data_IF_770663918786
#
_entry.id   IF_770663918786
#
_cell.length_a   1.000
_cell.length_b   1.000
_cell.length_c   1.000
_cell.angle_alpha   90.00
_cell.angle_beta   90.00
_cell.angle_gamma   90.00
#
_symmetry.space_group_name_H-M   'P 1'
#
loop_
_entity.id
_entity.type
_entity.pdbx_description
1 polymer ?
#
# COMPACT_ATOMS: atom_id res chain seq x y z
N UNK A 1 5.62 14.47 -18.74
CA UNK A 1 5.24 13.93 -17.46
C UNK A 1 6.01 12.88 -16.91
N UNK A 2 6.74 13.26 -15.38
CA UNK A 2 7.52 12.51 -14.51
C UNK A 2 7.18 11.09 -14.48
N UNK A 3 7.29 10.52 -14.47
CA UNK A 3 6.85 8.30 -14.00
C UNK A 3 7.23 8.07 -12.67
N UNK A 4 8.06 9.16 -12.33
CA UNK A 4 7.95 9.38 -10.54
C UNK A 4 7.47 10.19 -9.98
N UNK A 5 6.56 11.11 -10.23
CA UNK A 5 5.62 12.18 -9.70
C UNK A 5 4.93 11.19 -8.62
N UNK A 6 5.14 11.27 -7.41
CA UNK A 6 4.31 10.83 -6.05
C UNK A 6 2.61 10.81 -5.99
N UNK A 7 2.11 12.03 -7.20
CA UNK A 7 0.91 11.88 -6.75
C UNK A 7 0.36 11.17 -8.13
N UNK A 8 1.23 10.20 -8.78
CA UNK A 8 1.02 9.46 -9.54
C UNK A 8 1.09 8.43 -9.25
N UNK A 9 1.64 7.49 -8.59
CA UNK A 9 2.11 6.44 -7.52
C UNK A 9 0.79 6.34 -6.41
N UNK A 10 0.82 7.35 -5.89
CA UNK A 10 -0.10 7.79 -4.39
C UNK A 10 -1.47 7.03 -5.37
N UNK A 11 -1.83 7.50 -6.45
CA UNK A 11 -3.19 7.21 -7.26
C UNK A 11 -2.96 5.49 -7.53
N UNK A 12 -2.34 5.55 -7.88
CA UNK A 12 -1.96 3.82 -8.18
C UNK A 12 -2.09 3.01 -7.62
N UNK A 13 -1.73 3.16 -5.89
CA UNK A 13 -1.45 2.33 -5.19
C UNK A 13 -2.99 2.50 -4.23
N UNK A 14 -3.20 3.65 -4.23
CA UNK A 14 -4.85 3.93 -3.79
C UNK A 14 -5.74 3.13 -4.47
N UNK A 15 -5.58 3.31 -5.77
CA UNK A 15 -6.78 1.61 -6.53
C UNK A 15 -6.49 0.46 -6.22
N UNK A 16 -5.17 -0.28 -6.20
CA UNK A 16 -4.42 -1.37 -5.87
C UNK A 16 -4.93 -1.67 -4.52
N UNK A 17 -4.74 -1.15 -4.09
CA UNK A 17 -4.69 -1.29 -2.36
C UNK A 17 -6.81 -1.26 -2.05
N UNK A 18 -7.02 -0.15 -2.16
CA UNK A 18 -8.34 -0.10 -1.96
C UNK A 18 -9.51 -1.47 -2.80
N UNK A 19 -8.98 -1.50 -4.22
CA UNK A 19 -10.41 -2.11 -4.53
C UNK A 19 -9.56 -3.84 -4.78
N UNK A 20 -8.54 -4.36 -5.80
CA UNK A 20 -7.92 -5.90 -5.42
C UNK A 20 -7.28 -5.98 -3.79
N UNK A 21 -6.82 -5.01 -3.51
CA UNK A 21 -5.97 -5.31 -2.05
C UNK A 21 -7.25 -5.52 -0.77
N UNK A 22 -8.10 -4.63 -0.83
CA UNK A 22 -8.87 -4.73 0.27
C UNK A 22 -10.67 -5.42 -0.06
N UNK A 23 -11.32 -4.60 -1.11
CA UNK A 23 -12.46 -4.54 -1.34
C UNK A 23 -13.05 -5.76 -1.72
N UNK A 24 -12.01 -6.66 -3.08
CA UNK A 24 -12.45 -7.79 -3.36
C UNK A 24 -11.60 -9.04 -2.73
N UNK A 25 -10.75 -8.75 -1.91
CA UNK A 25 -9.59 -9.26 -1.27
C UNK A 25 -10.11 -10.03 0.13
N UNK A 26 -11.21 -9.37 0.32
CA UNK A 26 -12.10 -9.73 2.44
C UNK A 26 -13.03 -10.17 2.30
N UNK A 27 -13.00 -11.43 3.10
CA UNK A 27 -14.61 -11.79 3.26
C UNK A 27 -15.10 -11.07 4.03
N UNK A 28 -15.80 -10.11 3.83
CA UNK A 28 -17.10 -9.24 4.71
C UNK A 28 -17.73 -10.38 5.29
N UNK A 29 -17.98 -11.50 4.76
CA UNK A 29 -19.07 -11.85 6.13
C UNK A 29 -18.23 -12.57 7.46
N UNK A 30 -16.61 -12.67 7.58
CA UNK A 30 -15.88 -13.11 8.46
C UNK A 30 -15.22 -11.45 9.48
N UNK A 31 -15.89 -12.06 10.63
CA UNK A 31 -15.94 -10.79 11.73
C UNK A 31 -14.25 -10.07 11.83
N UNK A 32 -13.58 -11.00 12.03
CA UNK A 32 -11.52 -10.94 12.06
C UNK A 32 -11.16 -10.36 10.49
N UNK A 33 -11.80 -10.92 9.63
CA UNK A 33 -11.12 -10.06 8.09
C UNK A 33 -12.26 -9.25 7.65
N UNK A 34 -13.38 -8.90 8.13
CA UNK A 34 -13.99 -7.37 7.92
C UNK A 34 -13.50 -6.32 9.03
N UNK A 35 -13.34 -7.06 10.41
CA UNK A 35 -12.41 -5.63 10.86
C UNK A 35 -10.59 -5.42 10.53
N UNK A 36 -9.96 -6.42 9.84
CA UNK A 36 -8.53 -6.07 9.56
C UNK A 36 -8.87 -5.22 8.14
N UNK A 37 -10.30 -5.34 6.95
CA UNK A 37 -10.10 -4.98 5.87
C UNK A 37 -10.50 -3.85 6.24
N UNK A 38 -11.44 -2.83 7.39
CA UNK A 38 -11.85 -2.08 7.25
C UNK A 38 -10.65 -0.80 8.03
N UNK A 39 -9.31 -1.47 8.98
CA UNK A 39 -8.34 -0.68 9.15
C UNK A 39 -7.70 -0.32 8.01
N UNK A 40 -7.44 -1.27 7.11
CA UNK A 40 -6.82 -0.91 5.74
C UNK A 40 -7.68 -0.39 5.13
N UNK A 41 -8.63 -0.23 4.94
CA UNK A 41 -8.90 0.98 4.11
C UNK A 41 -9.24 2.44 4.68
N UNK A 42 -9.21 2.38 5.78
CA UNK A 42 -8.29 3.67 6.33
C UNK A 42 -6.94 4.19 6.19
N UNK A 43 -6.06 3.30 5.58
CA UNK A 43 -5.09 3.67 4.89
C UNK A 43 -5.20 4.14 3.54
N UNK A 44 -6.19 3.47 3.14
CA UNK A 44 -7.33 4.31 1.14
C UNK A 44 -7.54 5.45 1.71
N UNK A 45 -8.22 6.56 2.62
CA UNK A 45 -8.42 7.39 2.81
C UNK A 45 -7.30 8.14 2.91
N UNK A 46 -5.90 8.07 3.60
CA UNK A 46 -5.35 8.96 4.14
C UNK A 46 -4.22 8.83 2.49
N UNK A 47 -3.90 7.34 1.59
CA UNK A 47 -3.63 7.85 -0.04
C UNK A 47 -4.25 8.51 -0.57
N UNK A 48 -6.02 8.69 -0.80
CA UNK A 48 -6.59 9.79 -1.06
C UNK A 48 -6.08 11.15 -1.38
N UNK A 49 -6.58 10.85 0.34
CA UNK A 49 -5.52 12.52 0.92
C UNK A 49 -4.51 13.03 0.41
N UNK A 50 -3.54 12.22 0.49
CA UNK A 50 -2.20 12.54 -0.22
C UNK A 50 -2.48 13.22 -1.55
N UNK A 51 -2.71 11.62 -2.01
CA UNK A 51 -2.95 12.31 -3.41
C UNK A 51 -4.06 13.83 -4.43
N UNK A 52 -4.81 14.15 -3.49
CA UNK A 52 -5.97 14.99 -4.30
C UNK A 52 -5.70 16.04 -2.97
N UNK A 53 -5.37 15.85 -1.75
CA UNK A 53 -5.57 17.11 -0.97
C UNK A 53 -3.82 17.89 -0.88
N UNK A 54 -2.79 17.33 -1.16
CA UNK A 54 -1.36 17.57 -0.99
C UNK A 54 -0.98 18.10 -2.34
N UNK A 55 0.13 18.61 -2.24
CA UNK A 55 1.12 18.35 -3.21
C UNK A 55 2.64 18.91 -2.90
N UNK A 56 3.30 18.51 -3.60
CA UNK A 56 5.24 19.19 -3.32
C UNK A 56 5.52 18.66 -2.75
N UNK A 57 6.68 19.08 -1.43
CA UNK A 57 7.29 18.06 -0.67
C UNK A 57 6.70 17.32 0.22
N UNK A 58 5.35 18.00 1.04
CA UNK A 58 4.76 17.55 1.87
C UNK A 58 3.90 16.72 1.76
N UNK A 59 3.36 16.75 0.08
CA UNK A 59 3.24 14.70 -0.61
C UNK A 59 3.59 13.82 -0.48
N UNK A 60 5.00 14.24 -1.26
CA UNK A 60 6.30 13.63 -1.23
C UNK A 60 7.21 13.05 0.18
N UNK A 61 7.01 13.63 1.11
CA UNK A 61 7.31 13.38 2.20
C UNK A 61 6.02 12.08 3.27
N UNK A 62 4.94 12.77 2.97
CA UNK A 62 3.94 11.63 3.55
C UNK A 62 3.61 10.46 2.46
N UNK A 63 4.26 10.30 1.44
CA UNK A 63 3.77 9.16 0.58
C UNK A 63 5.18 8.38 1.08
N UNK A 64 6.43 8.59 1.66
CA UNK A 64 7.66 8.05 2.08
C UNK A 64 6.84 7.33 3.52
N UNK A 65 6.32 8.27 4.66
CA UNK A 65 5.89 7.85 5.97
C UNK A 65 4.64 6.66 5.72
N UNK A 66 3.83 6.77 3.93
CA UNK A 66 2.81 5.77 4.39
C UNK A 66 3.60 4.88 3.94
N UNK A 67 4.10 4.48 2.66
CA UNK A 67 4.64 3.65 1.98
C UNK A 67 6.30 2.83 2.39
N UNK A 68 6.90 4.14 2.77
CA UNK A 68 8.09 2.90 3.57
C UNK A 68 7.68 2.03 4.34
N UNK A 69 7.45 2.20 5.74
CA UNK A 69 6.98 1.27 6.60
C UNK A 69 5.86 0.24 6.05
N UNK A 70 4.83 0.35 5.14
CA UNK A 70 3.98 -0.55 4.91
C UNK A 70 5.29 -1.75 3.65
N UNK A 71 6.48 -1.23 2.79
CA UNK A 71 6.77 -1.42 2.06
C UNK A 71 7.93 -2.69 3.18
N UNK A 72 8.56 -2.28 3.72
CA UNK A 72 9.11 -2.91 4.71
C UNK A 72 8.76 -3.78 5.47
N UNK A 73 7.19 -3.83 5.66
CA UNK A 73 6.58 -4.69 6.41
C UNK A 73 6.29 -5.95 5.72
N UNK A 74 5.91 -5.52 4.51
CA UNK A 74 5.66 -6.40 3.51
C UNK A 74 6.69 -7.24 2.99
N UNK A 75 8.01 -6.75 2.97
CA UNK A 75 9.79 -7.80 2.39
C UNK A 75 9.40 -8.75 4.22
N UNK A 76 9.29 -8.11 5.42
CA UNK A 76 9.66 -8.96 6.22
C UNK A 76 8.28 -10.16 6.20
N UNK A 77 7.33 -9.89 5.90
CA UNK A 77 6.14 -10.87 5.65
C UNK A 77 6.39 -12.22 4.71
N UNK A 78 6.67 -11.70 3.43
CA UNK A 78 7.39 -12.64 2.39
C UNK A 78 8.58 -13.54 2.91
N UNK A 79 9.79 -12.67 3.67
CA UNK A 79 10.71 -13.53 3.64
C UNK A 79 10.66 -14.46 4.99
N UNK A 80 9.70 -14.30 5.79
CA UNK A 80 9.05 -14.84 7.08
C UNK A 80 8.22 -16.15 6.29
N UNK A 81 7.39 -16.11 4.96
CA UNK A 81 6.54 -16.91 4.74
C UNK A 81 5.21 -16.87 6.31
N UNK A 82 4.83 -15.52 5.81
CA UNK A 82 3.89 -15.68 7.39
C UNK A 82 2.68 -15.74 6.15
N UNK A 83 1.57 -16.69 7.28
CA UNK A 83 0.25 -16.95 7.32
C UNK A 83 -0.97 -15.90 7.30
N UNK A 84 -1.71 -15.64 6.22
CA UNK A 84 -2.77 -15.21 6.87
C UNK A 84 -4.31 -15.32 5.92
N UNK A 85 -5.35 -14.82 6.48
CA UNK A 85 -6.77 -15.24 6.21
C UNK A 85 -7.32 -13.93 5.70
N UNK A 86 -7.87 -13.44 5.27
CA UNK A 86 -8.34 -12.06 4.79
C UNK A 86 -9.88 -12.59 3.88
N UNK A 87 -9.31 -13.72 2.73
CA UNK A 87 -10.45 -14.16 2.24
C UNK A 87 -11.09 -15.27 2.53
N UNK A 88 -11.39 -16.45 2.08
CA UNK A 88 -12.25 -17.50 2.59
C UNK A 88 -11.00 -19.03 3.01
N UNK A 89 -9.98 -18.93 2.29
CA UNK A 89 -8.92 -19.41 2.13
C UNK A 89 -7.48 -19.28 3.29
N UNK A 90 -6.59 -19.58 3.64
CA UNK A 90 -5.81 -18.95 4.49
C UNK A 90 -4.15 -18.79 2.96
N UNK A 91 -3.22 -18.17 3.22
CA UNK A 91 -2.75 -17.46 2.30
C UNK A 91 -1.34 -17.06 2.58
N UNK A 92 -0.11 -18.05 2.37
CA UNK A 92 0.91 -17.84 2.96
C UNK A 92 2.12 -16.41 1.66
N UNK A 93 2.08 -15.82 2.57
CA UNK A 93 2.97 -14.62 1.68
C UNK A 93 3.86 -15.09 0.53
N UNK A 94 3.92 -14.75 -0.06
CA UNK A 94 5.45 -15.28 -1.26
C UNK A 94 5.78 -14.15 -2.44
N UNK A 95 6.52 -14.07 -3.10
CA UNK A 95 7.05 -13.37 -3.72
C UNK A 95 6.31 -13.34 -5.29
N UNK A 96 5.65 -14.07 -5.41
CA UNK A 96 4.66 -14.83 -6.76
C UNK A 96 3.33 -13.73 -6.92
N UNK A 97 2.86 -13.68 -5.48
CA UNK A 97 1.83 -13.23 -5.65
C UNK A 97 1.46 -11.97 -4.90
N UNK A 98 2.60 -11.74 -3.88
CA UNK A 98 2.39 -10.66 -3.39
C UNK A 98 4.09 -9.76 -3.77
N UNK A 99 4.55 -9.85 -4.95
CA UNK A 99 5.43 -9.48 -6.10
C UNK A 99 5.06 -8.00 -5.86
N UNK A 100 3.73 -8.13 -6.83
CA UNK A 100 3.31 -7.05 -7.33
C UNK A 100 2.81 -5.65 -6.48
N UNK A 101 2.38 -6.01 -5.12
CA UNK A 101 1.97 -4.88 -4.29
C UNK A 101 3.77 -4.28 -3.94
N UNK A 102 4.40 -4.98 -3.44
CA UNK A 102 5.47 -4.64 -3.13
C UNK A 102 6.40 -3.58 -4.14
N UNK A 103 6.20 -4.33 -5.41
CA UNK A 103 6.76 -3.32 -5.81
C UNK A 103 5.80 -1.89 -6.44
N UNK A 104 4.84 -1.68 -6.62
CA UNK A 104 3.80 -0.49 -6.04
C UNK A 104 4.14 0.44 -5.22
N UNK A 105 4.16 -0.22 -3.73
CA UNK A 105 4.48 0.01 -2.62
C UNK A 105 6.00 0.83 -2.57
N UNK A 106 7.06 0.06 -3.08
CA UNK A 106 8.65 0.84 -3.00
C UNK A 106 8.51 1.58 -3.77
N UNK A 107 7.75 1.94 -5.21
CA UNK A 107 7.96 2.61 -6.30
C UNK A 107 7.23 3.95 -5.81
N UNK A 108 6.57 3.64 -5.20
CA UNK A 108 5.86 4.95 -4.21
C UNK A 108 6.33 5.86 -3.36
N UNK A 109 7.25 4.58 -2.28
CA UNK A 109 8.11 4.85 -1.42
C UNK A 109 9.45 5.69 -1.75
N UNK A 110 10.07 5.28 -3.51
CA UNK A 110 11.08 5.65 -4.04
C UNK A 110 10.28 7.21 -4.39
N UNK A 111 9.41 7.45 -5.11
CA UNK A 111 9.38 8.87 -6.07
C UNK A 111 8.86 9.48 -5.05
N UNK A 112 8.61 9.08 -3.41
CA UNK A 112 8.40 10.07 -2.59
C UNK A 112 9.36 10.42 -1.98
N UNK A 113 10.63 9.73 -2.06
CA UNK A 113 11.79 9.90 -1.12
C UNK A 113 12.29 10.77 -2.31
N UNK A 114 12.46 10.69 -3.52
CA UNK A 114 13.58 11.56 -4.49
C UNK A 114 12.65 13.08 -4.26
N UNK A 115 11.29 13.08 -4.26
CA UNK A 115 10.93 14.40 -4.27
C UNK A 115 11.16 15.17 -3.28
N UNK A 116 10.72 14.39 -2.05
CA UNK A 116 11.13 15.06 -0.37
C UNK A 116 11.96 16.69 -0.01
N UNK A 117 12.79 16.11 -0.77
CA UNK A 117 14.19 16.72 -0.64
C UNK A 117 15.03 16.42 0.80
N UNK A 118 14.79 14.86 1.61
CA UNK A 118 15.40 14.38 2.11
C UNK A 118 16.29 13.82 2.10
N UNK A 119 16.66 13.73 0.22
CA UNK A 119 18.22 12.84 -0.16
C UNK A 119 18.49 13.89 -1.15
#
# INVERSE_FOLDING_TARGET
MDLLDPQIWLILVALGHTGPGVLFATNWADDTAKMVGGWMLLTSVTLVYAALGMDGQEQARLAVVLAGPVWIWFVVCITQGLEYTMGKEPITMNWKDNGPPVVLWGVLALSGLLASGWV
#
